data_IF_509841049318
#
_entry.id   IF_509841049318
#
_cell.length_a   1.000
_cell.length_b   1.000
_cell.length_c   1.000
_cell.angle_alpha   90.00
_cell.angle_beta   90.00
_cell.angle_gamma   90.00
#
_symmetry.space_group_name_H-M   'P 1'
#
loop_
_entity.id
_entity.type
_entity.pdbx_description
1 polymer ?
#
# COMPACT_ATOMS: atom_id res chain seq x y z
N UNK A 1 3.18 -11.11 -12.18
CA UNK A 1 3.86 -10.50 -11.16
C UNK A 1 3.57 -10.12 -9.45
N UNK A 2 4.38 -10.56 -8.75
CA UNK A 2 4.51 -9.80 -7.01
C UNK A 2 4.60 -8.78 -7.03
N UNK A 3 3.73 -7.56 -7.38
CA UNK A 3 3.65 -6.08 -7.71
C UNK A 3 5.04 -5.61 -6.53
N UNK A 4 4.86 -5.51 -4.95
CA UNK A 4 5.61 -5.08 -4.10
C UNK A 4 6.88 -5.95 -4.33
N UNK A 5 7.35 -7.14 -4.54
CA UNK A 5 8.28 -7.54 -4.38
C UNK A 5 9.06 -7.44 -5.58
N UNK A 6 8.62 -7.20 -6.80
CA UNK A 6 9.19 -7.41 -8.04
C UNK A 6 9.19 -6.17 -8.46
N UNK A 7 8.80 -5.24 -8.34
CA UNK A 7 8.82 -3.13 -8.75
C UNK A 7 9.04 -2.66 -6.73
N UNK A 8 8.87 -2.89 -6.26
CA UNK A 8 9.06 -1.97 -4.87
C UNK A 8 10.26 -1.05 -4.92
N UNK A 9 11.59 -1.97 -5.36
CA UNK A 9 12.08 -1.08 -5.18
C UNK A 9 12.38 -0.04 -6.38
N UNK A 10 11.90 -0.36 -7.44
CA UNK A 10 12.25 1.09 -8.34
C UNK A 10 10.55 2.21 -8.25
N UNK A 11 9.58 1.90 -7.93
CA UNK A 11 8.87 2.39 -7.50
C UNK A 11 9.63 3.42 -6.23
N UNK A 12 10.13 2.99 -5.17
CA UNK A 12 10.97 3.53 -4.04
C UNK A 12 11.59 4.74 -4.38
N UNK A 13 12.18 4.32 -5.99
CA UNK A 13 13.50 5.50 -7.02
C UNK A 13 13.11 6.06 -7.13
N UNK A 14 11.68 6.14 -7.84
CA UNK A 14 10.83 6.86 -8.73
C UNK A 14 10.35 7.95 -7.91
N UNK A 15 9.60 7.77 -7.08
CA UNK A 15 8.85 8.19 -5.64
C UNK A 15 9.98 9.46 -5.21
N UNK A 16 11.65 8.81 -4.98
CA UNK A 16 12.55 9.51 -4.27
C UNK A 16 13.11 10.91 -4.98
N UNK A 17 12.80 10.43 -6.28
CA UNK A 17 13.29 11.41 -7.21
C UNK A 17 11.96 12.67 -7.50
N UNK A 18 10.88 12.27 -6.92
CA UNK A 18 9.63 13.23 -7.21
C UNK A 18 8.97 12.84 -8.73
N UNK A 19 9.38 11.61 -9.27
CA UNK A 19 9.01 11.48 -10.85
C UNK A 19 7.41 11.03 -10.81
N UNK A 20 7.34 9.85 -9.52
CA UNK A 20 6.15 9.47 -9.29
C UNK A 20 5.45 9.78 -7.89
N UNK A 21 3.85 10.14 -8.22
CA UNK A 21 2.96 9.67 -7.58
C UNK A 21 2.23 8.47 -7.46
N UNK A 22 2.09 7.91 -6.11
CA UNK A 22 1.52 6.89 -5.90
C UNK A 22 0.49 7.33 -4.73
N UNK A 23 -0.74 6.45 -5.15
CA UNK A 23 -2.42 6.37 -3.97
C UNK A 23 -2.42 5.51 -3.82
N UNK A 24 -1.49 4.77 -2.53
CA UNK A 24 -2.26 3.19 -2.29
C UNK A 24 -3.50 3.05 -2.19
N UNK A 25 -4.52 2.17 -2.64
CA UNK A 25 -5.94 2.16 -1.65
C UNK A 25 -6.26 0.21 -1.29
N UNK A 26 -5.72 0.39 0.25
CA UNK A 26 -5.53 -1.02 0.63
C UNK A 26 -7.32 -1.34 0.72
N UNK A 27 -7.23 -2.99 0.24
CA UNK A 27 -8.68 -3.51 0.46
C UNK A 27 -8.55 -4.59 1.38
N UNK A 28 -9.46 -4.85 2.02
CA UNK A 28 -9.77 -5.92 3.25
C UNK A 28 -10.86 -6.46 3.06
N UNK A 29 -10.81 -7.11 2.22
CA UNK A 29 -11.99 -8.36 1.10
C UNK A 29 -11.64 -9.42 1.46
N UNK A 30 -10.43 -9.82 1.44
CA UNK A 30 -9.31 -11.00 2.28
C UNK A 30 -9.25 -11.40 3.92
N UNK A 31 -9.91 -10.79 4.27
CA UNK A 31 -10.49 -10.86 5.81
C UNK A 31 -11.37 -11.99 5.88
N UNK A 32 -10.93 -12.47 6.88
CA UNK A 32 -12.59 -13.93 7.05
C UNK A 32 -13.52 -13.07 8.07
N UNK A 33 -13.15 -12.14 8.87
CA UNK A 33 -13.75 -10.79 9.34
C UNK A 33 -13.75 -9.07 9.85
N UNK A 34 -14.05 -8.64 10.34
CA UNK A 34 -13.16 -7.60 10.96
C UNK A 34 -12.20 -7.04 11.72
N UNK A 35 -11.58 -6.50 11.48
CA UNK A 35 -10.17 -6.90 12.55
C UNK A 35 -9.26 -7.95 12.16
N UNK A 36 -9.47 -8.23 11.03
CA UNK A 36 -8.28 -9.31 10.04
C UNK A 36 -7.52 -8.53 9.93
N UNK A 37 -5.99 -9.50 8.93
CA UNK A 37 -4.94 -9.38 8.95
C UNK A 37 -4.68 -7.68 7.90
N UNK A 38 -5.75 -8.04 7.00
CA UNK A 38 -5.72 -6.68 6.03
C UNK A 38 -6.30 -5.14 6.62
N UNK A 39 -7.37 -5.41 7.77
CA UNK A 39 -7.44 -4.40 8.48
C UNK A 39 -6.33 -3.45 9.32
N UNK A 40 -5.29 -4.74 10.02
CA UNK A 40 -4.29 -4.13 10.70
C UNK A 40 -3.67 -3.21 9.33
N UNK A 41 -2.97 -4.07 8.51
CA UNK A 41 -2.21 -3.39 7.59
C UNK A 41 -2.74 -2.28 7.00
N UNK A 42 -3.51 -2.02 6.39
CA UNK A 42 -4.52 -1.28 6.46
C UNK A 42 -4.04 0.28 7.15
N UNK A 43 -4.47 -0.05 7.95
CA UNK A 43 -4.72 1.12 9.80
C UNK A 43 -3.47 2.13 9.64
N UNK A 44 -2.53 0.54 9.81
CA UNK A 44 -0.72 0.98 9.88
C UNK A 44 -0.16 1.77 8.93
N UNK A 45 -0.74 1.51 7.23
CA UNK A 45 -0.61 2.49 6.87
C UNK A 45 -1.04 4.00 6.81
N UNK A 46 -2.13 3.98 6.87
CA UNK A 46 -2.18 5.61 6.95
C UNK A 46 -1.94 5.84 8.40
N UNK A 47 -1.47 5.52 9.34
CA UNK A 47 -0.91 6.28 10.56
C UNK A 47 0.82 6.72 9.45
N UNK A 48 0.94 5.55 9.05
CA UNK A 48 2.56 6.39 8.63
C UNK A 48 2.47 6.70 7.68
N UNK A 49 1.35 7.35 6.87
CA UNK A 49 1.30 8.68 5.53
C UNK A 49 1.60 9.70 6.42
N UNK A 50 1.97 9.96 7.62
CA UNK A 50 1.78 11.42 8.48
C UNK A 50 2.59 12.18 7.58
N UNK A 51 2.06 13.77 7.47
CA UNK A 51 2.64 14.50 7.23
C UNK A 51 4.53 14.76 6.82
N UNK A 52 4.99 14.22 8.15
CA UNK A 52 6.87 14.38 8.47
C UNK A 52 7.07 12.75 7.59
N UNK A 53 6.51 11.64 7.10
CA UNK A 53 6.87 10.53 6.67
C UNK A 53 7.30 11.02 4.90
N UNK A 54 8.73 10.75 4.28
CA UNK A 54 8.81 11.23 3.20
C UNK A 54 8.19 10.19 2.49
N UNK A 55 7.82 10.02 1.15
CA UNK A 55 7.39 9.26 -0.03
C UNK A 55 8.22 8.08 -0.02
N UNK A 56 9.56 7.97 0.24
CA UNK A 56 9.91 7.15 0.15
C UNK A 56 10.28 6.11 1.39
N UNK A 57 10.31 6.80 2.38
CA UNK A 57 10.28 6.10 3.37
C UNK A 57 8.98 4.92 4.07
N UNK A 58 7.81 5.98 3.42
CA UNK A 58 6.41 5.21 3.42
C UNK A 58 6.35 4.24 2.00
N UNK A 59 7.33 4.17 1.35
CA UNK A 59 7.48 3.09 0.22
C UNK A 59 8.14 1.90 0.53
N UNK A 60 9.35 2.20 1.63
CA UNK A 60 9.99 1.01 2.32
C UNK A 60 9.40 0.71 3.17
N UNK A 61 8.36 1.11 3.87
CA UNK A 61 7.68 0.30 4.72
C UNK A 61 6.04 -0.64 4.10
N UNK A 62 5.42 -0.16 2.61
CA UNK A 62 4.92 -0.96 2.21
C UNK A 62 5.55 -1.94 1.90
N UNK A 63 6.93 -1.84 1.46
CA UNK A 63 7.77 -3.17 1.08
C UNK A 63 8.32 -3.84 2.34
N UNK A 64 8.27 -2.95 3.37
CA UNK A 64 8.24 -4.71 4.34
C UNK A 64 7.33 -5.05 4.94
N UNK A 65 6.02 -4.54 4.82
CA UNK A 65 4.59 -4.78 4.99
C UNK A 65 4.15 -6.24 4.16
N UNK A 66 4.36 -6.37 3.08
CA UNK A 66 4.46 -7.08 1.83
C UNK A 66 5.26 -8.04 2.12
N UNK A 67 6.71 -8.19 2.41
CA UNK A 67 7.91 -8.71 2.50
C UNK A 67 7.76 -9.69 3.66
N UNK A 68 6.44 -9.30 4.60
CA UNK A 68 6.08 -9.71 5.29
C UNK A 68 4.69 -10.46 5.81
N UNK A 69 4.30 -10.88 4.51
CA UNK A 69 2.79 -11.39 4.01
C UNK A 69 2.75 -12.86 4.23
N UNK A 70 1.93 -13.01 5.41
CA UNK A 70 1.59 -14.23 6.06
C UNK A 70 0.03 -14.57 6.00
N UNK A 71 -0.84 -14.97 4.76
CA UNK A 71 -1.89 -14.95 4.32
C UNK A 71 -2.66 -15.95 5.13
N UNK A 72 -4.00 -15.30 5.66
CA UNK A 72 -4.65 -16.92 6.65
C UNK A 72 -3.89 -16.68 8.09
N UNK A 73 -3.16 -15.79 8.85
CA UNK A 73 -2.86 -15.97 9.90
C UNK A 73 -3.36 -14.30 10.58
N UNK A 74 -3.20 -14.02 11.83
CA UNK A 74 -3.80 -13.03 12.77
C UNK A 74 -3.09 -11.88 11.89
N UNK A 75 -1.86 -11.73 11.50
CA UNK A 75 -1.04 -10.87 10.93
C UNK A 75 -0.13 -10.23 12.22
N UNK A 76 0.95 -9.01 11.67
CA UNK A 76 1.66 -9.08 12.40
C UNK A 76 0.75 -8.17 13.53
N UNK A 77 1.70 -7.79 14.76
CA UNK A 77 1.14 -6.83 16.11
C UNK A 77 1.73 -5.53 15.89
N UNK A 78 0.96 -5.15 16.68
CA UNK A 78 1.20 -3.36 16.53
C UNK A 78 2.93 -3.11 17.29
N UNK A 79 3.46 -3.98 17.56
CA UNK A 79 4.90 -3.57 17.73
C UNK A 79 5.73 -4.37 16.28
N UNK A 80 5.35 -5.02 16.09
CA UNK A 80 6.02 -5.68 14.47
C UNK A 80 5.85 -4.59 13.11
N UNK A 81 4.67 -4.08 13.33
CA UNK A 81 4.39 -3.15 12.75
C UNK A 81 5.24 -1.51 12.59
N UNK A 82 5.28 -1.40 13.96
CA UNK A 82 5.99 -0.36 14.30
C UNK A 82 7.50 -0.45 14.36
N UNK A 83 7.94 -1.57 14.66
CA UNK A 83 9.57 -1.93 14.31
C UNK A 83 9.54 -1.74 12.88
N UNK A 84 8.82 -2.24 11.84
CA UNK A 84 9.16 -2.30 10.14
C UNK A 84 8.93 -0.79 10.57
N UNK A 85 8.05 0.02 10.37
CA UNK A 85 7.88 1.68 10.52
C UNK A 85 9.16 2.24 10.81
N UNK A 86 10.26 2.14 11.93
CA UNK A 86 10.89 3.01 12.30
C UNK A 86 12.05 2.33 11.33
N UNK A 87 12.26 1.18 10.64
CA UNK A 87 13.34 0.39 10.17
C UNK A 87 13.69 1.38 8.83
N UNK A 88 12.18 1.34 8.45
CA UNK A 88 11.89 1.93 7.33
C UNK A 88 11.80 3.80 6.99
N UNK A 89 12.11 4.64 8.23
CA UNK A 89 12.27 5.72 8.47
C UNK A 89 11.50 6.46 8.74
N UNK A 90 9.91 6.05 8.84
CA UNK A 90 9.02 6.72 9.35
C UNK A 90 8.31 7.61 10.80
N UNK A 91 8.41 8.60 10.14
CA UNK A 91 8.57 9.85 11.72
C UNK A 91 8.21 9.07 12.68
N UNK A 92 8.54 9.61 13.76
CA UNK A 92 8.79 8.60 14.87
C UNK A 92 7.46 8.69 15.62
N UNK A 93 6.39 10.27 15.72
CA UNK A 93 5.52 10.35 15.83
C UNK A 93 3.52 9.01 15.17
N UNK A 94 4.48 8.98 14.13
CA UNK A 94 3.69 7.82 13.56
C UNK A 94 4.10 6.39 13.99
N UNK A 95 5.08 6.04 14.23
CA UNK A 95 5.43 4.82 14.76
C UNK A 95 5.04 4.88 15.71
N UNK A 96 4.93 5.65 17.01
CA UNK A 96 4.12 5.30 18.10
C UNK A 96 2.70 5.27 18.29
N UNK A 97 1.98 6.13 17.02
CA UNK A 97 0.59 5.73 16.73
C UNK A 97 0.39 4.50 16.40
N UNK A 98 0.90 3.80 15.87
CA UNK A 98 1.26 2.30 15.15
C UNK A 98 0.90 1.57 16.59
N UNK A 99 2.22 1.77 17.03
CA UNK A 99 2.36 1.22 18.29
C UNK A 99 1.08 0.73 19.36
N UNK A 100 0.78 2.41 19.54
CA UNK A 100 -0.21 2.13 20.23
C UNK A 100 -1.81 1.98 19.82
N UNK A 101 -1.54 1.43 18.79
CA UNK A 101 -2.95 0.68 17.81
C UNK A 101 -4.02 2.05 18.03
N UNK A 102 -3.47 2.88 17.73
CA UNK A 102 -4.65 4.60 17.04
C UNK A 102 -5.49 3.58 15.78
N UNK A 103 -6.48 4.47 16.12
CA UNK A 103 -7.01 4.34 14.66
C UNK A 103 -7.30 5.37 13.73
N UNK A 104 -6.34 5.22 12.59
CA UNK A 104 -5.96 6.04 11.51
C UNK A 104 -6.59 6.13 10.21
N UNK A 105 -8.00 5.67 10.29
CA UNK A 105 -9.03 5.41 9.06
C UNK A 105 -10.24 5.03 9.85
N UNK A 106 -11.23 5.26 9.51
CA UNK A 106 -12.58 4.96 9.21
C UNK A 106 -12.34 3.23 8.44
N UNK A 107 -12.14 2.04 8.66
CA UNK A 107 -11.98 0.86 8.18
C UNK A 107 -12.60 0.41 6.88
N UNK A 108 -14.12 0.43 7.32
CA UNK A 108 -15.18 0.26 6.61
C UNK A 108 -15.78 1.29 5.43
N UNK A 109 -15.67 2.36 6.12
CA UNK A 109 -15.38 3.77 4.87
C UNK A 109 -14.76 3.53 3.58
N UNK A 110 -13.31 3.29 4.31
CA UNK A 110 -12.26 2.82 3.39
C UNK A 110 -12.44 1.91 2.66
N UNK A 111 -12.67 0.55 3.10
CA UNK A 111 -12.30 -0.62 1.91
C UNK A 111 -14.02 -0.49 1.03
N UNK A 112 -15.13 0.00 1.41
CA UNK A 112 -16.62 0.21 0.65
C UNK A 112 -15.97 1.05 -0.40
N UNK A 113 -15.21 2.43 -0.52
CA UNK A 113 -14.97 3.31 -1.08
C UNK A 113 -13.71 2.93 -1.97
N UNK A 114 -12.72 2.02 -1.46
CA UNK A 114 -12.19 1.67 -2.58
C UNK A 114 -12.07 0.73 -3.83
N UNK A 115 -13.09 -0.30 -2.78
CA UNK A 115 -13.49 -1.66 -3.64
C UNK A 115 -14.61 -1.11 -4.72
N UNK A 116 -15.69 0.22 -4.40
CA UNK A 116 -15.98 0.49 -5.95
C UNK A 116 -15.01 1.20 -6.54
N UNK A 117 -14.34 2.17 -6.25
CA UNK A 117 -12.93 2.93 -7.50
C UNK A 117 -12.63 1.52 -7.82
N UNK A 118 -12.60 0.27 -7.26
CA UNK A 118 -11.88 -0.64 -8.08
C UNK A 118 -12.81 -1.70 -9.15
N UNK A 119 -13.91 -1.38 -8.44
CA UNK A 119 -14.99 -2.15 -9.48
C UNK A 119 -15.43 -1.24 -10.52
N UNK A 120 -15.12 0.39 -10.48
CA UNK A 120 -15.10 1.75 -11.64
C UNK A 120 -14.08 1.21 -12.55
N UNK A 121 -12.72 0.78 -12.25
CA UNK A 121 -11.59 0.89 -12.44
C UNK A 121 -11.69 -0.74 -13.93
N UNK A 122 -12.10 -2.05 -12.81
CA UNK A 122 -12.12 -2.99 -13.70
C UNK A 122 -13.30 -3.73 -13.27
N UNK A 123 -14.58 -4.09 -14.18
CA UNK A 123 -15.86 -4.75 -13.55
C UNK A 123 -15.78 -5.92 -14.20
N UNK A 124 -14.87 -6.32 -14.88
CA UNK A 124 -15.07 -7.63 -15.20
C UNK A 124 -13.89 -8.52 -14.18
N UNK A 125 -12.75 -7.82 -14.36
CA UNK A 125 -11.64 -9.07 -13.60
C UNK A 125 -11.27 -8.42 -12.43
N UNK A 126 -12.18 -7.50 -11.36
CA UNK A 126 -11.94 -7.09 -10.11
C UNK A 126 -11.34 -8.15 -9.25
N UNK A 127 -10.30 -7.40 -9.15
CA UNK A 127 -9.08 -8.09 -7.97
C UNK A 127 -7.46 -7.50 -7.18
N UNK A 128 -6.98 -7.90 -6.75
CA UNK A 128 -5.99 -7.24 -6.27
C UNK A 128 -4.39 -8.18 -6.58
N UNK A 129 -3.31 -7.48 -7.18
CA UNK A 129 -3.29 -6.20 -7.18
C UNK A 129 -3.69 -5.63 -8.43
N UNK A 130 -4.26 -4.17 -8.65
CA UNK A 130 -4.89 -3.76 -9.82
C UNK A 130 -4.01 -2.10 -9.84
N UNK A 131 -3.23 -1.48 -10.97
CA UNK A 131 -2.40 -0.59 -11.24
C UNK A 131 -3.33 0.43 -12.10
N UNK A 132 -3.63 1.33 -11.65
CA UNK A 132 -4.57 2.46 -12.75
C UNK A 132 -3.62 3.57 -12.87
N UNK A 133 -2.87 4.08 -13.87
CA UNK A 133 -2.57 5.52 -14.40
C UNK A 133 -3.64 6.29 -14.22
N UNK A 134 -3.69 6.91 -13.20
CA UNK A 134 -4.53 8.71 -13.53
C UNK A 134 -4.65 9.27 -14.71
N UNK A 135 -3.15 9.61 -15.49
CA UNK A 135 -3.27 10.66 -16.24
C UNK A 135 -3.90 9.94 -17.89
N UNK A 136 -3.88 8.74 -17.88
CA UNK A 136 -4.03 7.98 -19.42
C UNK A 136 -5.81 7.52 -19.56
N UNK A 137 -6.15 7.05 -17.28
CA UNK A 137 -7.06 6.47 -17.40
C UNK A 137 -7.36 4.92 -18.14
N UNK A 138 -5.84 4.56 -17.36
CA UNK A 138 -6.18 2.84 -17.97
C UNK A 138 -5.89 2.29 -16.70
N UNK A 139 -5.94 0.99 -16.96
CA UNK A 139 -5.62 -0.20 -16.18
C UNK A 139 -4.20 -0.16 -16.68
N UNK A 140 -3.17 -1.07 -16.02
CA UNK A 140 -1.86 -1.13 -16.93
C UNK A 140 -1.75 -2.67 -16.41
N UNK A 141 -0.88 -3.52 -17.39
CA UNK A 141 -0.53 -4.21 -17.58
C UNK A 141 0.63 -5.25 -16.82
N UNK A 142 0.46 -5.09 -15.30
CA UNK A 142 1.58 -5.34 -14.33
C UNK A 142 2.74 -6.83 -14.44
N UNK A 143 1.94 -7.63 -15.44
CA UNK A 143 2.42 -8.88 -15.92
C UNK A 143 3.60 -8.58 -17.16
N UNK A 144 3.15 -7.74 -17.59
CA UNK A 144 4.39 -7.03 -18.86
C UNK A 144 5.54 -6.31 -17.48
N UNK A 145 6.94 -6.76 -17.83
CA UNK A 145 8.04 -6.76 -17.24
C UNK A 145 8.55 -5.10 -17.58
N UNK A 146 7.98 -4.31 -18.16
CA UNK A 146 8.38 -3.05 -19.13
C UNK A 146 7.05 -2.25 -18.73
N UNK A 147 5.93 -2.82 -17.92
CA UNK A 147 5.00 -1.84 -17.21
C UNK A 147 5.30 0.08 -17.17
N UNK A 148 6.33 -0.51 -15.79
CA UNK A 148 6.57 0.78 -15.46
C UNK A 148 7.89 1.44 -15.92
N UNK A 149 8.81 1.13 -16.71
CA UNK A 149 9.33 1.80 -17.66
C UNK A 149 8.74 2.72 -18.83
N UNK A 150 7.51 1.85 -19.45
CA UNK A 150 6.93 2.30 -20.19
C UNK A 150 5.85 3.80 -20.24
N UNK A 151 5.56 3.15 -17.73
CA UNK A 151 4.67 4.94 -17.77
C UNK A 151 5.54 5.21 -17.80
N UNK A 152 6.86 5.67 -17.03
CA UNK A 152 7.96 6.86 -17.09
C UNK A 152 8.35 7.14 -17.80
N UNK A 153 7.82 6.35 -19.15
CA UNK A 153 8.57 7.52 -20.54
C UNK A 153 7.36 8.15 -21.13
N UNK A 154 6.27 7.90 -20.43
CA UNK A 154 5.02 8.76 -21.04
C UNK A 154 5.02 10.02 -20.12
N UNK A 155 5.68 10.14 -19.07
CA UNK A 155 5.04 10.94 -17.65
C UNK A 155 5.40 12.42 -18.07
#
# INVERSE_FOLDING_TARGET
ADLQRDFGQQLASYLDLGQLVVTYRPLTFLDDRPGGYSDHVANAMFLAAAPKTSARAFQTFVEALWGHQEPGTKGPSNDDMATWARESGVDGAAVEAIKAGKIGVDLKGMADNNFEYLYEVDPINTGTPTVYDLKTGEKLDIYDDNWLSKLMSTA
#
